data_IF_625730810635
#
_entry.id   IF_625730810635
#
_cell.length_a   1.000
_cell.length_b   1.000
_cell.length_c   1.000
_cell.angle_alpha   90.00
_cell.angle_beta   90.00
_cell.angle_gamma   90.00
#
_symmetry.space_group_name_H-M   'P 1'
#
loop_
_entity.id
_entity.type
_entity.pdbx_description
1 polymer ?
#
# COMPACT_ATOMS: atom_id res chain seq x y z
N UNK A 1 12.16 -9.32 -19.38
CA UNK A 1 11.28 -8.73 -19.30
C UNK A 1 11.37 -8.47 -17.70
N UNK A 2 10.92 -6.67 -17.13
CA UNK A 2 11.13 -6.03 -16.57
C UNK A 2 10.13 -6.10 -15.20
N UNK A 3 10.46 -6.30 -14.09
CA UNK A 3 9.14 -6.43 -13.14
C UNK A 3 9.31 -5.36 -11.97
N UNK A 4 8.42 -4.93 -11.61
CA UNK A 4 8.14 -4.34 -10.51
C UNK A 4 7.15 -4.30 -9.55
N UNK A 5 7.46 -4.68 -8.27
CA UNK A 5 6.56 -4.60 -7.59
C UNK A 5 6.25 -4.05 -6.18
N UNK A 6 4.84 -3.26 -5.98
CA UNK A 6 5.04 -2.37 -5.47
C UNK A 6 4.01 -2.74 -4.44
N UNK A 7 3.83 -2.14 -3.17
CA UNK A 7 2.74 -2.05 -2.32
C UNK A 7 2.84 -0.45 -1.89
N UNK A 8 1.57 0.25 -1.58
CA UNK A 8 1.54 1.41 -1.00
C UNK A 8 0.23 1.79 0.50
N UNK A 9 0.72 2.72 1.31
CA UNK A 9 0.14 2.67 2.21
C UNK A 9 -0.75 3.93 2.63
N UNK A 10 -1.88 3.87 2.49
CA UNK A 10 -2.37 5.09 2.17
C UNK A 10 -3.40 5.93 3.55
N UNK A 11 -3.75 7.14 3.23
CA UNK A 11 -5.04 7.42 4.39
C UNK A 11 -6.23 8.04 3.41
N UNK A 12 -7.59 7.94 3.64
CA UNK A 12 -8.48 8.18 3.85
C UNK A 12 -9.68 8.87 4.91
N UNK A 13 -10.01 9.60 4.90
CA UNK A 13 -11.25 9.52 5.96
C UNK A 13 -12.66 8.46 5.41
N UNK A 14 -12.76 7.92 4.23
CA UNK A 14 -13.53 7.90 3.95
C UNK A 14 -13.46 6.03 4.51
N UNK A 15 -14.11 5.04 4.89
CA UNK A 15 -14.01 4.08 5.30
C UNK A 15 -14.24 2.85 3.78
N UNK A 16 -12.63 2.00 3.80
CA UNK A 16 -12.62 1.72 2.28
C UNK A 16 -13.42 0.15 2.37
N UNK A 17 -13.98 -0.23 3.58
CA UNK A 17 -14.89 -1.70 3.70
C UNK A 17 -15.94 -1.02 3.48
N UNK A 18 -16.48 -0.17 3.83
CA UNK A 18 -17.91 -0.25 3.28
C UNK A 18 -18.07 1.33 2.25
N UNK A 19 -17.48 1.38 1.91
CA UNK A 19 -17.31 2.41 0.55
C UNK A 19 -16.60 2.06 -0.77
N UNK A 20 -15.68 1.11 -0.53
CA UNK A 20 -14.94 -0.06 -1.42
C UNK A 20 -13.32 1.41 -2.13
N UNK A 21 -12.79 0.88 -2.86
CA UNK A 21 -11.72 1.38 -3.22
C UNK A 21 -11.77 2.57 -4.14
N UNK A 22 -12.95 2.69 -4.89
CA UNK A 22 -12.80 4.03 -5.49
C UNK A 22 -13.59 5.28 -4.72
N UNK A 23 -14.05 5.30 -4.21
CA UNK A 23 -14.89 6.29 -3.06
C UNK A 23 -13.38 6.37 -1.92
N UNK A 24 -13.09 5.62 -1.74
CA UNK A 24 -11.54 5.90 -0.72
C UNK A 24 -10.74 6.33 -1.32
N UNK A 25 -10.29 6.42 -2.21
CA UNK A 25 -9.11 7.18 -3.23
C UNK A 25 -9.60 8.31 -3.63
N UNK A 26 -10.90 8.46 -3.84
CA UNK A 26 -11.66 9.96 -4.72
C UNK A 26 -11.38 10.68 -3.46
N UNK A 27 -11.72 10.69 -2.16
CA UNK A 27 -11.90 11.40 -1.33
C UNK A 27 -10.47 12.71 -1.41
N UNK A 28 -11.23 14.11 -1.04
CA UNK A 28 -10.62 15.39 -1.00
C UNK A 28 -9.33 15.13 -0.02
N UNK A 29 -9.31 14.37 1.09
CA UNK A 29 -8.05 13.98 1.88
C UNK A 29 -7.69 12.75 1.45
N UNK A 30 -7.36 12.32 0.54
CA UNK A 30 -7.00 11.23 0.35
C UNK A 30 -5.47 11.33 0.11
N UNK A 31 -4.16 10.55 0.94
CA UNK A 31 -3.35 10.48 0.52
C UNK A 31 -2.47 9.21 0.61
N UNK A 32 -1.63 9.23 -0.61
CA UNK A 32 -0.65 7.76 -0.75
C UNK A 32 0.67 8.37 0.49
N UNK A 33 0.92 7.55 1.65
CA UNK A 33 1.81 7.87 2.81
C UNK A 33 3.24 7.43 2.55
N UNK A 34 3.33 6.00 1.91
CA UNK A 34 4.33 5.40 1.62
C UNK A 34 4.53 4.37 0.48
N UNK A 35 5.08 4.46 -0.20
CA UNK A 35 5.06 4.28 -1.58
C UNK A 35 6.54 3.15 -1.44
N UNK A 36 6.22 2.04 -1.24
CA UNK A 36 7.39 0.61 -1.74
C UNK A 36 7.44 -0.22 -2.88
N UNK A 37 8.89 -0.41 -3.36
CA UNK A 37 8.78 -1.02 -4.48
C UNK A 37 10.38 -2.01 -4.32
N UNK A 38 9.63 -3.06 -5.26
CA UNK A 38 11.28 -3.46 -5.78
C UNK A 38 11.11 -3.81 -7.33
N UNK A 39 12.33 -3.52 -8.23
CA UNK A 39 12.98 -4.10 -9.50
C UNK A 39 13.59 -5.55 -9.41
N UNK A 40 13.02 -5.83 -10.33
CA UNK A 40 13.30 -7.54 -10.37
C UNK A 40 13.76 -8.41 -9.49
N UNK A 41 13.20 -8.27 -8.47
CA UNK A 41 13.61 -9.11 -7.23
C UNK A 41 14.72 -8.76 -6.18
N UNK A 42 14.88 -7.67 -6.31
CA UNK A 42 15.87 -6.48 -5.72
C UNK A 42 15.55 -6.11 -4.71
N UNK A 43 16.18 -6.08 -3.09
CA UNK A 43 15.77 -5.37 -2.11
C UNK A 43 14.14 -4.27 -2.08
N UNK A 44 14.01 -4.47 -1.16
CA UNK A 44 12.73 -3.57 -0.65
C UNK A 44 13.23 -2.05 -1.16
N UNK A 45 12.97 -0.81 -1.45
CA UNK A 45 13.02 0.37 -0.62
C UNK A 45 11.41 1.01 -0.53
N UNK A 46 11.69 1.85 0.31
CA UNK A 46 10.26 2.42 0.89
C UNK A 46 10.61 3.52 0.70
N UNK A 47 9.24 4.86 0.22
CA UNK A 47 9.86 6.12 -0.21
C UNK A 47 8.62 6.81 0.70
N UNK A 48 9.42 7.57 1.76
CA UNK A 48 8.38 8.38 2.92
C UNK A 48 7.39 9.47 1.70
N UNK A 49 6.52 9.49 1.08
CA UNK A 49 5.77 10.44 0.57
C UNK A 49 5.13 11.14 1.87
N UNK A 50 4.81 10.89 2.97
CA UNK A 50 4.26 11.53 3.96
C UNK A 50 5.08 12.52 4.39
N UNK A 51 6.45 12.51 4.38
CA UNK A 51 7.69 13.46 4.81
C UNK A 51 8.17 13.81 3.77
N UNK A 52 7.51 13.90 2.43
CA UNK A 52 8.22 14.82 1.48
C UNK A 52 9.09 14.16 0.44
N UNK A 53 9.58 13.01 0.82
CA UNK A 53 10.28 12.54 -0.50
C UNK A 53 9.35 11.86 -1.45
N UNK A 54 10.35 11.77 -2.47
CA UNK A 54 9.62 11.44 -3.94
C UNK A 54 10.32 10.37 -4.33
N UNK A 55 8.89 9.89 -5.64
CA UNK A 55 9.14 8.32 -6.25
C UNK A 55 10.39 8.58 -7.57
N UNK A 56 11.54 8.11 -7.31
CA UNK A 56 12.93 8.16 -8.26
C UNK A 56 12.04 8.11 -9.92
N UNK A 57 12.76 8.83 -10.66
CA UNK A 57 12.17 8.83 -12.57
C UNK A 57 12.31 7.94 -12.71
N UNK A 58 13.00 6.67 -12.34
CA UNK A 58 13.32 5.79 -13.08
C UNK A 58 11.88 4.57 -12.76
N UNK A 59 11.39 4.73 -11.79
CA UNK A 59 10.02 4.44 -11.13
C UNK A 59 9.42 4.58 -11.46
N UNK A 60 9.00 6.02 -12.12
CA UNK A 60 7.95 6.65 -12.47
C UNK A 60 7.80 6.18 -14.05
N UNK A 61 8.58 6.08 -14.15
CA UNK A 61 9.06 5.47 -16.38
C UNK A 61 8.51 4.34 -16.37
N UNK A 62 8.94 3.43 -15.34
CA UNK A 62 8.52 1.71 -15.39
C UNK A 62 7.08 1.43 -14.93
N UNK A 63 6.86 2.54 -14.33
CA UNK A 63 5.27 2.18 -13.86
C UNK A 63 4.29 2.33 -15.41
N UNK A 64 4.99 3.79 -16.25
CA UNK A 64 4.08 3.65 -17.37
C UNK A 64 4.77 2.58 -18.26
N UNK A 65 5.82 1.91 -18.48
CA UNK A 65 6.80 0.96 -18.91
C UNK A 65 5.44 0.01 -19.54
N UNK A 66 5.16 -0.15 -21.16
CA UNK A 66 4.61 -1.45 -21.66
C UNK A 66 5.21 -3.03 -21.23
N UNK A 67 6.47 -2.69 -21.34
CA UNK A 67 7.34 -3.55 -20.93
C UNK A 67 8.12 -4.23 -19.77
N UNK A 68 7.29 -3.65 -18.72
CA UNK A 68 7.43 -3.88 -17.62
C UNK A 68 6.16 -3.93 -16.72
N UNK A 69 5.97 -5.58 -16.42
CA UNK A 69 5.20 -6.07 -15.40
C UNK A 69 5.14 -5.32 -14.31
N UNK A 70 3.83 -5.02 -13.53
CA UNK A 70 3.65 -4.79 -11.99
C UNK A 70 3.03 -5.68 -11.35
N UNK A 71 3.24 -5.82 -10.09
CA UNK A 71 3.09 -6.60 -9.12
C UNK A 71 2.85 -6.30 -8.39
N UNK A 72 1.25 -6.56 -7.58
CA UNK A 72 0.86 -6.13 -5.92
C UNK A 72 -0.25 -6.81 -5.80
N UNK A 73 0.07 -6.90 -4.37
CA UNK A 73 -1.75 -7.93 -3.72
C UNK A 73 -2.74 -7.05 -3.60
N UNK A 74 -3.41 -7.34 -4.44
CA UNK A 74 -5.05 -6.52 -4.77
C UNK A 74 -4.82 -5.37 -5.73
N UNK A 75 -3.63 -5.48 -6.49
CA UNK A 75 -3.29 -4.74 -7.77
C UNK A 75 -4.51 -3.89 -8.50
N UNK A 76 -5.64 -3.89 -8.35
CA UNK A 76 -6.24 -3.15 -8.58
C UNK A 76 -6.79 -1.95 -7.85
N UNK A 77 -6.22 -2.12 -6.22
CA UNK A 77 -6.11 -0.93 -5.31
C UNK A 77 -5.25 0.11 -5.67
N UNK A 78 -3.98 -0.64 -5.41
CA UNK A 78 -2.86 0.13 -6.07
C UNK A 78 -2.77 1.06 -7.43
N UNK A 79 -3.13 0.45 -8.34
CA UNK A 79 -3.74 0.88 -9.63
C UNK A 79 -4.66 2.23 -9.50
N UNK A 80 -5.26 1.77 -8.78
CA UNK A 80 -6.65 3.04 -9.05
C UNK A 80 -5.85 4.35 -8.11
N UNK A 81 -5.10 3.95 -6.84
CA UNK A 81 -4.76 4.82 -5.75
C UNK A 81 -3.76 5.56 -6.56
N UNK A 82 -2.69 5.20 -7.62
CA UNK A 82 -1.88 5.83 -8.25
C UNK A 82 -2.09 6.84 -9.07
N UNK A 83 -2.92 6.18 -10.11
CA UNK A 83 -3.84 6.91 -11.27
C UNK A 83 -4.62 8.21 -10.68
N UNK A 84 -5.48 8.01 -9.63
CA UNK A 84 -6.09 9.07 -9.28
C UNK A 84 -5.28 9.93 -8.21
N UNK A 85 -3.71 9.85 -7.66
CA UNK A 85 -2.88 10.69 -7.56
C UNK A 85 -2.59 11.01 -8.48
N UNK A 86 -2.59 11.08 -9.86
CA UNK A 86 -1.82 11.29 -10.98
C UNK A 86 -0.23 10.69 -11.59
N UNK A 87 -0.31 9.79 -10.82
CA UNK A 87 0.43 8.45 -10.96
C UNK A 87 0.34 7.92 -11.99
N UNK A 88 0.70 7.93 -13.33
CA UNK A 88 -0.04 7.15 -14.50
C UNK A 88 0.54 5.74 -14.28
N UNK A 89 -0.20 5.38 -14.63
CA UNK A 89 0.27 3.23 -15.08
C UNK A 89 -0.85 2.54 -15.63
N UNK A 90 -0.35 1.79 -16.64
CA UNK A 90 -1.60 1.69 -17.51
C UNK A 90 -1.91 0.50 -17.47
N UNK A 91 -3.03 -0.46 -17.22
CA UNK A 91 -3.54 -1.22 -16.47
C UNK A 91 -3.28 -2.58 -16.84
N UNK A 92 -3.06 -2.80 -18.72
CA UNK A 92 -2.79 -4.12 -19.34
C UNK A 92 -1.51 -4.61 -18.53
N UNK A 93 -0.54 -4.03 -17.86
CA UNK A 93 0.51 -4.72 -17.31
C UNK A 93 0.52 -5.15 -16.01
N UNK A 94 -0.67 -4.60 -14.91
CA UNK A 94 -0.66 -5.07 -13.97
C UNK A 94 -1.54 -6.77 -13.61
N UNK A 95 -0.33 -7.64 -12.50
CA UNK A 95 -0.63 -8.53 -11.94
C UNK A 95 -0.57 -8.46 -10.98
N UNK A 96 -2.27 -9.25 -10.69
CA UNK A 96 -2.76 -9.40 -9.07
C UNK A 96 -2.11 -10.90 -8.65
N UNK A 97 -1.30 -10.58 -7.48
CA UNK A 97 -0.98 -11.67 -6.59
C UNK A 97 -1.80 -12.97 -6.04
N UNK A 98 -2.79 -11.70 -5.50
CA UNK A 98 -4.22 -12.00 -4.74
C UNK A 98 -5.06 -13.50 -5.83
N UNK A 99 -5.52 -12.72 -7.04
CA UNK A 99 -6.00 -13.32 -7.98
C UNK A 99 -5.46 -14.74 -8.86
N UNK A 100 -3.65 -14.60 -8.31
CA UNK A 100 -3.08 -15.75 -9.34
C UNK A 100 -3.33 -16.52 -8.17
N UNK A 101 -2.86 -16.39 -6.28
CA UNK A 101 -3.51 -17.41 -5.38
C UNK A 101 -4.94 -17.74 -5.30
N UNK A 102 -5.74 -16.98 -5.31
CA UNK A 102 -7.43 -17.78 -5.98
C UNK A 102 -7.46 -18.77 -6.77
N UNK A 103 -6.84 -18.64 -8.16
CA UNK A 103 -6.76 -19.55 -9.36
C UNK A 103 -5.81 -20.81 -8.82
N UNK A 104 -4.57 -20.51 -8.40
CA UNK A 104 -4.23 -22.00 -7.54
C UNK A 104 -5.18 -22.40 -6.57
N UNK A 105 -6.21 -22.23 -5.97
CA UNK A 105 -7.09 -22.80 -4.97
C UNK A 105 -6.81 -21.97 -3.08
N UNK A 106 -5.79 -21.17 -3.32
CA UNK A 106 -5.50 -20.40 -2.10
C UNK A 106 -6.23 -19.88 -1.48
N UNK A 107 -6.84 -19.79 -0.49
CA UNK A 107 -7.86 -18.51 0.21
C UNK A 107 -7.21 -16.96 -0.14
N UNK A 108 -8.59 -16.01 -0.12
CA UNK A 108 -7.80 -14.92 -0.08
C UNK A 108 -7.50 -14.19 0.94
N UNK A 109 -6.50 -12.87 1.37
CA UNK A 109 -5.86 -12.45 1.91
C UNK A 109 -4.39 -13.04 2.28
N UNK A 110 -3.64 -11.72 2.25
CA UNK A 110 -2.40 -12.10 2.69
C UNK A 110 -1.55 -13.13 4.00
N UNK A 111 -1.94 -12.68 4.75
CA UNK A 111 -2.27 -13.36 6.18
C UNK A 111 -2.77 -15.08 5.88
N UNK A 112 -3.78 -15.15 5.28
CA UNK A 112 -4.75 -16.60 5.40
C UNK A 112 -3.33 -17.58 3.92
N UNK A 113 -3.20 -16.98 2.61
CA UNK A 113 -2.50 -17.35 2.46
C UNK A 113 -0.91 -17.64 2.51
N UNK A 114 -0.31 -17.02 3.07
CA UNK A 114 0.77 -16.91 4.04
C UNK A 114 0.91 -18.36 4.82
N UNK A 115 -0.40 -18.47 5.62
CA UNK A 115 0.08 -19.32 6.34
C UNK A 115 -0.77 -20.84 5.85
N UNK A 116 -0.93 -20.48 4.72
CA UNK A 116 -1.39 -21.95 3.83
C UNK A 116 -0.59 -22.65 2.91
N UNK A 117 0.80 -21.33 2.86
CA UNK A 117 1.89 -21.90 2.03
C UNK A 117 2.98 -22.80 2.83
N UNK A 118 2.65 -21.92 3.83
CA UNK A 118 3.70 -22.52 5.05
C UNK A 118 5.22 -21.34 5.15
N UNK A 119 5.06 -20.02 4.99
CA UNK A 119 5.75 -19.11 4.60
C UNK A 119 6.24 -19.22 6.04
N UNK A 120 7.86 -18.48 5.81
CA UNK A 120 8.58 -18.50 7.75
C UNK A 120 8.34 -17.39 8.00
N UNK A 121 7.74 -17.01 9.52
CA UNK A 121 7.70 -16.14 10.31
C UNK A 121 7.83 -14.72 9.80
N UNK A 122 9.00 -14.41 9.74
CA UNK A 122 9.28 -13.16 9.54
C UNK A 122 8.66 -12.76 7.65
N UNK A 123 8.23 -13.66 7.06
CA UNK A 123 7.72 -13.68 5.94
C UNK A 123 5.96 -13.43 5.53
N UNK A 124 5.87 -13.68 6.97
CA UNK A 124 4.28 -13.60 7.12
C UNK A 124 3.90 -11.96 7.24
N UNK A 125 2.59 -12.01 7.23
CA UNK A 125 1.97 -10.31 7.66
C UNK A 125 2.19 -9.73 8.97
N UNK A 126 2.99 -9.51 9.76
CA UNK A 126 3.39 -9.02 11.20
C UNK A 126 2.13 -8.42 11.80
N UNK A 127 1.55 -8.58 12.84
CA UNK A 127 0.34 -7.79 13.99
C UNK A 127 0.88 -6.31 13.91
N UNK A 128 2.22 -6.04 14.11
CA UNK A 128 2.98 -5.12 15.07
C UNK A 128 2.63 -4.17 13.57
N UNK A 129 3.00 -4.48 12.32
CA UNK A 129 2.27 -3.49 10.88
C UNK A 129 1.20 -3.27 10.81
N UNK A 130 0.33 -4.51 10.97
CA UNK A 130 -1.40 -4.00 11.15
C UNK A 130 -1.68 -3.23 12.22
N UNK A 131 -0.82 -3.30 13.20
CA UNK A 131 -1.34 -2.13 14.60
C UNK A 131 -0.99 -0.42 13.55
N UNK A 132 0.59 -0.49 12.61
CA UNK A 132 0.92 0.46 12.19
C UNK A 132 -0.13 1.38 11.58
N UNK A 133 -0.58 0.33 10.68
CA UNK A 133 -0.93 0.87 9.32
C UNK A 133 -2.52 1.30 9.82
N UNK A 134 -3.10 0.79 11.11
CA UNK A 134 -4.73 1.09 11.95
C UNK A 134 -4.49 2.58 12.71
N UNK A 135 -2.96 2.83 12.67
CA UNK A 135 -2.85 3.81 13.64
C UNK A 135 -2.55 5.05 12.42
N UNK A 136 -2.22 5.22 11.57
CA UNK A 136 -1.62 5.86 11.04
C UNK A 136 -2.49 6.18 9.39
N UNK A 137 -2.71 5.26 8.69
CA UNK A 137 -4.16 5.39 7.61
C UNK A 137 -5.29 5.17 7.86
N UNK A 138 -5.92 5.04 9.21
CA UNK A 138 -7.21 4.94 9.94
C UNK A 138 -7.68 6.22 10.97
N UNK A 139 -8.64 6.97 10.25
CA UNK A 139 -8.90 7.94 11.30
C UNK A 139 -9.12 7.12 12.86
N UNK A 140 -8.64 8.28 13.62
CA UNK A 140 -8.67 8.38 14.77
C UNK A 140 -9.97 8.92 15.60
N UNK A 141 -10.51 8.35 16.84
CA UNK A 141 -11.40 9.38 17.25
C UNK A 141 -10.86 9.99 18.05
N UNK A 142 -11.91 11.10 17.74
CA UNK A 142 -11.54 12.63 18.93
C UNK A 142 -11.54 12.34 20.73
N UNK A 143 -10.60 12.18 21.14
CA UNK A 143 -10.70 12.31 22.33
C UNK A 143 -9.47 13.47 23.48
N UNK A 144 -9.55 13.22 24.46
CA UNK A 144 -8.89 14.89 25.35
C UNK A 144 -7.42 13.64 25.14
N UNK A 145 -6.79 12.78 25.57
CA UNK A 145 -5.62 12.41 25.61
C UNK A 145 -5.03 12.13 23.80
N UNK A 146 -5.78 12.52 22.71
CA UNK A 146 -4.90 12.72 21.64
C UNK A 146 -4.92 13.71 21.61
N UNK A 147 -5.14 15.10 22.09
CA UNK A 147 -5.48 16.20 21.54
C UNK A 147 -6.59 16.41 20.79
N UNK A 148 -7.84 15.95 20.37
CA UNK A 148 -9.02 15.68 20.15
C UNK A 148 -8.80 15.63 18.57
N UNK A 149 -7.46 15.28 17.89
CA UNK A 149 -6.89 14.53 16.79
C UNK A 149 -7.95 13.60 16.29
N UNK A 150 -8.33 13.69 14.56
CA UNK A 150 -9.42 12.60 14.18
C UNK A 150 -8.45 11.98 12.88
N UNK A 151 -7.19 12.17 13.05
CA UNK A 151 -6.33 11.50 12.25
C UNK A 151 -4.52 11.59 12.91
N UNK A 152 -3.82 10.28 13.20
CA UNK A 152 -2.52 10.70 13.10
C UNK A 152 -1.68 10.75 12.00
N UNK A 153 -0.68 11.75 12.32
CA UNK A 153 0.31 12.03 11.69
C UNK A 153 1.97 11.66 12.07
N UNK A 154 2.92 11.85 11.09
CA UNK A 154 3.79 11.07 11.18
C UNK A 154 4.67 11.70 12.74
N UNK A 155 4.66 12.87 12.77
CA UNK A 155 4.72 13.74 13.93
C UNK A 155 4.10 13.63 15.17
N UNK A 156 3.03 12.97 14.98
CA UNK A 156 2.84 12.56 16.22
C UNK A 156 2.48 11.06 16.99
N UNK A 157 3.70 10.31 16.36
CA UNK A 157 4.19 9.46 17.08
C UNK A 157 5.12 9.23 16.19
N UNK A 158 6.84 9.67 16.10
CA UNK A 158 7.96 9.64 15.09
C UNK A 158 8.83 8.03 15.19
N UNK A 159 8.41 7.78 16.60
CA UNK A 159 8.97 6.17 16.99
C UNK A 159 8.56 5.56 16.60
N UNK A 160 7.01 5.08 16.25
CA UNK A 160 6.17 4.50 15.75
C UNK A 160 6.05 4.06 13.46
N UNK A 161 6.56 6.07 13.42
CA UNK A 161 6.62 6.07 12.02
C UNK A 161 7.63 5.10 10.94
N UNK A 162 8.92 5.41 11.78
CA UNK A 162 9.85 5.05 11.87
C UNK A 162 10.19 3.09 11.57
N UNK A 163 9.05 2.62 12.35
CA UNK A 163 8.73 1.20 12.21
C UNK A 163 7.39 1.04 11.50
N UNK A 164 6.88 2.20 10.69
CA UNK A 164 5.83 1.56 10.11
C UNK A 164 6.41 1.74 8.09
#
# INVERSE_FOLDING_TARGET
MRTLNIDIETFSSVDITESGSYKYAMSEDFQILLFAYSIDGQDVKIIDLAQGEAIPQEVLELLKDKDCIKYAYNAVFEWWCLNNFNIETPLEQWQCTMVHGLYCGYTAGLAAIGNAMGLPQDKKKLTTGSALIRYFCIPCKATKSNGNRTRNLPQHAPEKWELF
#
